data_IF_675552912605
#
_entry.id   IF_675552912605
#
_cell.length_a   1.000
_cell.length_b   1.000
_cell.length_c   1.000
_cell.angle_alpha   90.00
_cell.angle_beta   90.00
_cell.angle_gamma   90.00
#
_symmetry.space_group_name_H-M   'P 1'
#
loop_
_entity.id
_entity.type
_entity.pdbx_description
1 polymer ?
#
# COMPACT_ATOMS: atom_id res chain seq x y z
N UNK A 1 6.66 15.15 -0.88
CA UNK A 1 6.04 15.17 0.19
C UNK A 1 5.31 16.61 0.20
N UNK A 2 3.89 17.00 0.89
CA UNK A 2 3.46 18.06 1.39
C UNK A 2 4.35 18.60 2.57
N UNK A 3 4.76 19.37 2.45
CA UNK A 3 5.91 20.35 3.66
C UNK A 3 5.27 20.45 4.60
N UNK A 4 3.62 20.92 4.60
CA UNK A 4 2.99 21.84 6.21
C UNK A 4 2.20 20.59 6.77
N UNK A 5 2.02 19.36 6.42
CA UNK A 5 1.69 18.86 7.27
C UNK A 5 1.94 17.14 7.07
N UNK A 6 3.23 16.54 6.34
CA UNK A 6 3.83 15.34 6.22
C UNK A 6 2.94 14.31 6.18
N UNK A 7 1.44 14.72 5.44
CA UNK A 7 0.84 14.05 4.65
C UNK A 7 1.09 13.42 3.59
N UNK A 8 1.65 12.23 3.22
CA UNK A 8 2.24 11.46 2.30
C UNK A 8 0.61 11.14 1.53
N UNK A 9 0.62 11.28 0.09
CA UNK A 9 -0.15 11.04 -0.35
C UNK A 9 -1.59 10.12 -0.80
N UNK A 10 -1.28 9.38 0.27
CA UNK A 10 -2.44 8.37 0.86
C UNK A 10 -1.70 7.12 -0.45
N UNK A 11 -0.66 7.39 -0.64
CA UNK A 11 -0.12 6.04 -1.88
C UNK A 11 1.12 5.48 -1.27
N UNK A 12 1.54 4.51 -1.16
CA UNK A 12 2.95 4.10 -1.08
C UNK A 12 3.31 2.85 -1.62
N UNK A 13 4.30 2.30 -2.46
CA UNK A 13 4.99 1.15 -2.99
C UNK A 13 5.80 0.40 -2.08
N UNK A 14 5.75 -0.88 -2.04
CA UNK A 14 6.44 -1.85 -0.73
C UNK A 14 6.69 -3.09 -1.83
N UNK A 15 8.11 -3.23 -1.76
CA UNK A 15 9.04 -4.38 -2.54
C UNK A 15 9.27 -5.02 -1.30
N UNK A 16 8.51 -6.49 -1.73
CA UNK A 16 8.58 -7.67 -0.65
C UNK A 16 9.88 -8.58 -1.34
N UNK A 17 10.40 -9.29 -0.49
CA UNK A 17 11.78 -10.51 -1.39
C UNK A 17 10.83 -11.26 -1.67
N UNK A 18 9.85 -11.62 -0.99
CA UNK A 18 9.10 -13.09 -1.19
C UNK A 18 7.86 -12.72 -0.98
N UNK A 19 7.08 -13.68 -2.20
CA UNK A 19 5.58 -13.60 -2.79
C UNK A 19 4.58 -13.39 -1.04
N UNK A 20 5.09 -14.52 -0.97
CA UNK A 20 4.55 -15.16 0.84
C UNK A 20 4.70 -13.89 1.54
N UNK A 21 5.15 -13.15 1.74
CA UNK A 21 5.53 -12.06 2.41
C UNK A 21 4.60 -10.78 2.32
N UNK A 22 4.77 -10.37 1.03
CA UNK A 22 3.69 -9.88 0.27
C UNK A 22 2.28 -10.30 0.55
N UNK A 23 1.70 -11.52 0.24
CA UNK A 23 0.64 -12.20 0.53
C UNK A 23 -0.18 -12.27 1.68
N UNK A 24 0.65 -12.55 2.97
CA UNK A 24 0.69 -11.93 4.41
C UNK A 24 0.42 -10.49 4.62
N UNK A 25 1.17 -9.58 4.19
CA UNK A 25 1.17 -8.37 4.50
C UNK A 25 -0.17 -7.45 3.89
N UNK A 26 -0.69 -7.95 2.36
CA UNK A 26 -1.89 -7.70 1.89
C UNK A 26 -3.04 -8.42 2.71
N UNK A 27 -3.31 -9.36 3.05
CA UNK A 27 -3.99 -10.01 3.96
C UNK A 27 -4.43 -9.70 5.30
N UNK A 28 -3.16 -8.97 5.66
CA UNK A 28 -3.09 -8.50 7.44
C UNK A 28 -4.05 -7.26 7.20
N UNK A 29 -3.05 -6.22 6.15
CA UNK A 29 -2.84 -4.67 6.25
C UNK A 29 -4.17 -4.09 5.44
N UNK A 30 -4.99 -4.77 4.15
CA UNK A 30 -5.65 -4.70 3.94
C UNK A 30 -6.75 -4.52 4.14
N UNK A 31 -7.64 -3.20 4.23
CA UNK A 31 -8.89 -2.71 5.02
C UNK A 31 -8.45 -2.77 6.51
N UNK A 32 -7.31 -2.54 7.07
CA UNK A 32 -6.83 -1.96 8.29
C UNK A 32 -6.91 -0.55 8.35
N UNK A 33 -7.57 -0.48 9.53
CA UNK A 33 -7.86 1.06 10.15
C UNK A 33 -6.89 1.18 10.82
N UNK A 34 -5.96 2.67 10.26
CA UNK A 34 -5.13 3.15 10.20
C UNK A 34 -5.72 4.68 10.88
N UNK A 35 -6.11 5.10 12.80
CA UNK A 35 -6.28 6.25 12.67
C UNK A 35 -7.74 6.10 12.33
N UNK A 36 -7.65 7.53 10.87
CA UNK A 36 -8.99 7.91 10.41
C UNK A 36 -9.46 7.49 8.91
N UNK A 37 -8.03 6.34 8.88
CA UNK A 37 -7.70 6.15 6.91
C UNK A 37 -7.93 4.35 7.14
N UNK A 38 -8.69 3.94 6.35
CA UNK A 38 -8.56 2.14 6.23
C UNK A 38 -7.57 2.26 5.02
N UNK A 39 -6.76 1.66 5.46
CA UNK A 39 -5.62 1.54 4.34
C UNK A 39 -5.91 0.07 3.41
N UNK A 40 -5.76 0.46 2.00
CA UNK A 40 -5.90 -0.20 0.78
C UNK A 40 -4.62 -0.86 0.10
N UNK A 41 -4.56 -2.29 0.53
CA UNK A 41 -2.62 -2.93 -0.05
C UNK A 41 -3.57 -3.47 -1.48
N UNK A 42 -2.74 -3.46 -2.55
CA UNK A 42 -3.33 -4.29 -3.65
C UNK A 42 -2.46 -4.89 -4.43
N UNK A 43 -2.25 -5.78 -5.15
CA UNK A 43 -1.23 -6.48 -5.82
C UNK A 43 -0.45 -5.39 -7.03
N UNK A 44 0.06 -4.79 -7.06
CA UNK A 44 0.77 -4.25 -8.32
C UNK A 44 0.55 -4.51 -9.84
N UNK A 45 -0.96 -4.48 -9.90
CA UNK A 45 -1.11 -5.08 -11.53
C UNK A 45 0.49 -4.40 -12.64
N UNK A 46 0.59 -5.23 -13.60
CA UNK A 46 1.69 -5.21 -14.38
C UNK A 46 0.88 -4.08 -15.31
N UNK A 47 1.33 -2.82 -15.55
CA UNK A 47 0.71 -1.69 -16.70
C UNK A 47 0.35 -2.52 -17.81
N UNK A 48 -1.13 -2.36 -18.26
CA UNK A 48 -0.84 -2.87 -19.61
C UNK A 48 -0.73 -1.75 -20.50
N UNK A 49 0.52 -2.16 -21.20
CA UNK A 49 0.74 -1.11 -22.32
C UNK A 49 -0.10 -1.64 -23.64
N UNK A 50 -1.16 -0.64 -23.91
CA UNK A 50 -1.71 -0.60 -25.19
C UNK A 50 -1.40 0.88 -25.75
#
# INVERSE_FOLDING_TARGET
>A
MDQKTGVSRGFGFVNFVSREDGERAIRKLNGYGYDNLILRLEWATPRKTN
#
